data_IF_244977625019
#
_entry.id   IF_244977625019
#
_cell.length_a   1.000
_cell.length_b   1.000
_cell.length_c   1.000
_cell.angle_alpha   90.00
_cell.angle_beta   90.00
_cell.angle_gamma   90.00
#
_symmetry.space_group_name_H-M   'P 1'
#
loop_
_entity.id
_entity.type
_entity.pdbx_description
1 polymer ?
#
# COMPACT_ATOMS: atom_id res chain seq x y z
N UNK A 1 -0.26 -16.64 27.46
CA UNK A 1 -0.55 -16.07 25.66
C UNK A 1 -1.55 -15.38 25.67
N UNK A 2 -1.57 -14.03 25.10
CA UNK A 2 -2.49 -13.24 24.08
C UNK A 2 -2.56 -14.00 22.96
N UNK A 3 -3.82 -13.97 22.26
CA UNK A 3 -4.22 -14.93 20.94
C UNK A 3 -4.08 -13.85 19.52
N UNK A 4 -2.98 -14.33 18.92
CA UNK A 4 -3.19 -13.59 17.17
C UNK A 4 -4.75 -12.66 17.27
N UNK A 5 -5.10 -11.99 16.58
CA UNK A 5 -5.96 -11.13 15.88
C UNK A 5 -6.10 -10.88 14.78
N UNK A 6 -5.23 -10.44 13.74
CA UNK A 6 -4.66 -10.18 12.43
C UNK A 6 -3.40 -10.13 12.19
N UNK A 7 -3.35 -10.20 10.75
CA UNK A 7 -1.80 -10.48 9.78
C UNK A 7 -2.34 -9.50 9.06
N UNK A 8 -0.87 -9.02 8.06
CA UNK A 8 -1.00 -8.22 6.95
C UNK A 8 -1.98 -9.44 5.29
N UNK A 9 -1.67 -10.18 5.52
CA UNK A 9 -2.41 -11.33 4.87
C UNK A 9 -3.71 -12.05 5.20
N UNK A 10 -4.67 -11.40 6.48
CA UNK A 10 -5.64 -12.37 7.07
C UNK A 10 -6.69 -12.75 6.12
N UNK A 11 -7.25 -12.22 4.80
CA UNK A 11 -7.99 -12.54 4.21
C UNK A 11 -7.37 -13.41 2.99
N UNK A 12 -6.59 -13.88 3.21
CA UNK A 12 -5.68 -15.06 1.82
C UNK A 12 -6.88 -15.93 1.85
N UNK A 13 -6.54 -16.45 0.32
CA UNK A 13 -8.13 -17.59 0.05
C UNK A 13 -9.34 -17.37 0.67
N UNK A 14 -9.81 -16.40 0.84
CA UNK A 14 -11.15 -16.12 0.72
C UNK A 14 -11.63 -16.07 2.32
N UNK A 15 -10.48 -16.34 3.27
CA UNK A 15 -10.61 -16.11 4.56
C UNK A 15 -11.24 -15.03 5.47
N UNK A 16 -12.27 -15.63 6.25
CA UNK A 16 -13.08 -14.76 6.68
C UNK A 16 -14.67 -14.97 6.07
N UNK A 17 -15.57 -14.56 7.20
CA UNK A 17 -17.21 -14.38 6.55
C UNK A 17 -17.31 -13.57 4.79
N UNK A 18 -18.38 -13.96 4.03
CA UNK A 18 -18.32 -12.82 2.77
C UNK A 18 -19.04 -11.80 3.04
N UNK A 19 -19.90 -11.40 4.24
CA UNK A 19 -20.05 -10.24 4.59
C UNK A 19 -18.90 -9.43 4.78
N UNK A 20 -17.66 -9.65 5.33
CA UNK A 20 -17.04 -8.79 5.68
C UNK A 20 -16.15 -8.59 4.54
N UNK A 21 -15.66 -9.60 3.36
CA UNK A 21 -14.50 -9.48 2.80
C UNK A 21 -15.61 -8.81 1.13
N UNK A 22 -17.38 -8.87 1.45
CA UNK A 22 -18.00 -8.36 0.03
C UNK A 22 -18.00 -6.31 0.50
N UNK A 23 -17.36 -5.65 1.53
CA UNK A 23 -17.33 -4.61 1.36
C UNK A 23 -15.88 -4.09 0.83
N UNK A 24 -15.37 -4.99 0.03
CA UNK A 24 -14.18 -4.35 -1.39
C UNK A 24 -14.72 -3.21 -2.27
N UNK A 25 -14.13 -2.43 -2.26
CA UNK A 25 -14.79 -1.24 -3.16
C UNK A 25 -14.77 -1.68 -4.41
N UNK A 26 -14.48 -2.83 -5.02
CA UNK A 26 -14.21 -3.77 -6.20
C UNK A 26 -15.21 -3.63 -6.61
N UNK A 27 -16.16 -4.76 -5.55
CA UNK A 27 -17.02 -5.51 -5.39
C UNK A 27 -18.27 -4.77 -5.81
N UNK A 28 -18.71 -4.65 -7.12
CA UNK A 28 -19.87 -4.24 -7.60
C UNK A 28 -21.54 -4.49 -7.33
N UNK A 29 -22.28 -4.53 -8.53
CA UNK A 29 -23.84 -4.76 -8.85
C UNK A 29 -24.13 -6.11 -8.31
N UNK A 30 -22.94 -7.73 -8.26
CA UNK A 30 -22.95 -8.31 -8.66
C UNK A 30 -22.59 -9.45 -7.04
N UNK A 31 -22.43 -8.21 -6.02
CA UNK A 31 -22.41 -8.66 -4.65
C UNK A 31 -23.24 -10.17 -4.25
N UNK A 32 -24.21 -9.86 -4.22
CA UNK A 32 -25.17 -11.12 -3.96
C UNK A 32 -24.88 -12.05 -4.45
N UNK A 33 -24.99 -12.00 -5.72
CA UNK A 33 -24.22 -13.68 -6.50
C UNK A 33 -23.10 -14.15 -6.22
N UNK A 34 -21.81 -13.65 -5.70
CA UNK A 34 -20.70 -13.75 -5.31
C UNK A 34 -20.72 -14.38 -3.65
N UNK A 35 -21.80 -13.96 -3.37
CA UNK A 35 -21.99 -14.70 -1.88
C UNK A 35 -22.64 -16.59 -1.91
N UNK A 36 -23.14 -16.83 -3.29
CA UNK A 36 -23.40 -18.38 -3.41
C UNK A 36 -21.97 -19.33 -3.49
N UNK A 37 -22.15 -20.08 -3.01
CA UNK A 37 -21.19 -21.32 -2.89
C UNK A 37 -20.94 -21.84 -4.50
N UNK A 38 -21.52 -22.06 -5.91
CA UNK A 38 -21.57 -21.93 -7.17
C UNK A 38 -21.28 -21.18 -7.30
N UNK A 39 -21.08 -19.69 -7.26
CA UNK A 39 -20.25 -18.57 -8.00
C UNK A 39 -19.56 -18.02 -6.66
N UNK A 40 -18.49 -19.04 -6.21
CA UNK A 40 -17.14 -18.16 -5.60
C UNK A 40 -16.34 -18.09 -6.51
N UNK A 41 -15.15 -16.94 -6.82
CA UNK A 41 -14.21 -16.61 -7.29
C UNK A 41 -13.47 -15.98 -6.29
N UNK A 42 -12.01 -15.95 -6.33
CA UNK A 42 -10.70 -15.41 -6.23
C UNK A 42 -9.76 -14.64 -6.83
N UNK A 43 -9.22 -14.00 -6.94
CA UNK A 43 -7.43 -13.74 -7.25
C UNK A 43 -6.65 -12.86 -6.41
N UNK A 44 -5.54 -13.15 -6.94
CA UNK A 44 -4.26 -12.52 -6.53
C UNK A 44 -3.93 -11.12 -6.89
N UNK A 45 -3.64 -10.27 -6.05
CA UNK A 45 -3.30 -9.39 -6.54
C UNK A 45 -2.33 -8.46 -5.68
N UNK A 46 -1.16 -8.93 -6.53
CA UNK A 46 0.07 -8.36 -6.06
C UNK A 46 0.63 -6.65 -6.14
N UNK A 47 0.69 -5.66 -5.23
CA UNK A 47 0.94 -4.46 -5.60
C UNK A 47 2.41 -3.79 -4.73
N UNK A 48 2.97 -3.42 -5.62
CA UNK A 48 4.35 -2.32 -4.91
C UNK A 48 4.08 -0.58 -5.15
N UNK A 49 5.11 -0.23 -4.81
CA UNK A 49 5.22 1.08 -5.50
C UNK A 49 4.74 1.31 -6.95
N UNK A 50 4.35 2.58 -7.23
CA UNK A 50 3.63 2.55 -8.86
C UNK A 50 4.79 3.20 -9.14
N UNK A 51 5.53 4.13 -8.78
CA UNK A 51 6.64 5.45 -8.72
C UNK A 51 6.22 6.01 -10.27
N UNK A 52 4.75 6.58 -9.66
CA UNK A 52 4.45 7.42 -10.70
C UNK A 52 4.80 8.77 -11.00
N UNK A 53 4.20 8.98 -12.55
CA UNK A 53 4.92 10.12 -13.42
C UNK A 53 4.38 11.27 -12.55
N UNK A 54 3.18 11.73 -11.81
CA UNK A 54 2.82 12.62 -11.30
C UNK A 54 2.40 11.86 -9.75
N UNK A 55 3.44 11.27 -8.90
CA UNK A 55 3.59 11.34 -7.53
C UNK A 55 2.64 12.13 -5.90
N UNK A 56 1.95 11.93 -6.24
CA UNK A 56 1.01 12.30 -5.30
C UNK A 56 1.76 12.44 -3.40
N UNK A 57 2.65 11.88 -3.27
CA UNK A 57 3.87 11.16 -2.23
C UNK A 57 4.49 12.91 -2.28
N UNK A 58 5.03 13.18 -3.23
CA UNK A 58 5.75 13.90 -3.58
C UNK A 58 5.23 15.05 -3.42
N UNK A 59 4.06 15.98 -4.28
CA UNK A 59 3.53 17.07 -3.72
C UNK A 59 3.27 16.99 -2.32
N UNK A 60 2.81 16.32 -1.60
CA UNK A 60 2.22 16.10 0.00
C UNK A 60 3.48 16.29 0.90
N UNK A 61 4.21 15.78 0.60
CA UNK A 61 5.68 16.04 1.66
C UNK A 61 6.40 17.44 2.25
N UNK A 62 6.14 18.16 3.52
CA UNK A 62 6.14 19.60 3.45
C UNK A 62 7.62 19.54 3.46
N UNK A 63 8.87 18.74 3.52
CA UNK A 63 10.01 18.33 3.95
C UNK A 63 10.80 18.75 2.53
N UNK A 64 10.07 18.31 1.47
CA UNK A 64 10.56 17.84 -0.07
C UNK A 64 11.33 16.93 0.31
N UNK A 65 11.25 15.73 0.96
CA UNK A 65 12.00 14.76 1.34
C UNK A 65 12.10 13.45 0.17
N UNK A 66 10.76 13.67 -0.58
CA UNK A 66 10.97 12.50 -1.79
C UNK A 66 10.48 13.59 -3.41
N UNK A 67 11.23 12.74 -4.13
CA UNK A 67 12.02 12.84 -5.19
C UNK A 67 11.37 11.56 -6.54
N UNK A 68 11.89 11.93 -7.29
CA UNK A 68 11.62 11.09 -8.64
C UNK A 68 12.68 11.68 -9.49
N UNK A 69 13.78 9.90 -9.39
CA UNK A 69 14.86 10.41 -9.72
C UNK A 69 14.61 10.62 -11.46
N UNK A 70 15.51 11.51 -12.38
CA UNK A 70 15.29 11.50 -13.56
C UNK A 70 15.66 10.53 -14.50
N UNK A 71 17.04 9.62 -14.05
CA UNK A 71 17.36 8.81 -14.66
C UNK A 71 16.24 7.56 -15.17
N UNK A 72 15.88 6.74 -14.39
CA UNK A 72 14.92 6.29 -13.93
C UNK A 72 13.09 6.35 -13.64
N UNK A 73 13.27 7.03 -13.09
CA UNK A 73 11.78 7.72 -12.90
C UNK A 73 11.90 7.19 -11.60
N UNK A 74 12.54 6.60 -10.85
CA UNK A 74 12.09 6.13 -9.51
C UNK A 74 12.14 6.88 -8.62
N UNK A 75 10.42 7.04 -7.39
CA UNK A 75 10.37 7.72 -6.74
C UNK A 75 10.89 7.07 -5.61
N UNK A 76 11.86 8.12 -4.39
CA UNK A 76 12.57 7.84 -3.33
C UNK A 76 11.86 8.57 -2.52
N UNK A 77 12.60 8.17 -0.91
CA UNK A 77 12.49 8.94 0.32
C UNK A 77 13.76 9.35 0.44
N UNK A 78 14.59 10.19 1.02
CA UNK A 78 15.65 11.11 1.40
C UNK A 78 15.18 10.79 2.39
N UNK A 79 16.63 9.73 3.28
CA UNK A 79 16.15 9.93 4.47
C UNK A 79 17.14 10.37 5.64
N UNK A 80 17.91 11.70 4.93
CA UNK A 80 18.44 12.38 5.86
C UNK A 80 17.47 13.62 6.18
N UNK A 81 16.56 14.23 5.06
CA UNK A 81 15.95 15.04 4.74
C UNK A 81 14.58 14.54 5.15
N UNK A 82 14.01 13.47 5.31
CA UNK A 82 12.70 12.91 6.11
C UNK A 82 12.46 13.51 7.84
N UNK A 83 11.53 14.44 7.73
CA UNK A 83 11.32 14.73 8.97
C UNK A 83 10.18 13.90 10.15
N UNK A 84 8.84 12.76 8.97
CA UNK A 84 8.72 11.95 9.87
C UNK A 84 6.75 12.56 9.93
N UNK A 85 6.67 13.23 8.81
CA UNK A 85 5.21 14.44 8.88
C UNK A 85 4.86 13.10 8.44
N UNK A 86 5.15 12.19 8.01
CA UNK A 86 3.82 11.52 7.88
C UNK A 86 2.60 11.49 7.07
N UNK A 87 2.39 12.76 6.30
CA UNK A 87 1.56 13.16 4.90
C UNK A 87 1.70 12.55 3.93
N UNK A 88 2.94 12.08 3.78
CA UNK A 88 3.06 10.95 2.64
C UNK A 88 2.45 9.65 2.44
N UNK A 89 2.22 9.36 3.74
CA UNK A 89 1.10 8.18 4.01
C UNK A 89 -0.36 8.26 3.59
N UNK A 90 -1.17 9.58 3.82
CA UNK A 90 -1.89 9.74 3.71
C UNK A 90 -1.82 9.95 2.27
N UNK A 91 -1.53 11.10 1.63
CA UNK A 91 -1.35 11.52 -0.10
C UNK A 91 -1.38 10.37 -0.91
N UNK A 92 -0.32 9.06 -0.26
CA UNK A 92 -0.45 7.71 -1.75
C UNK A 92 -1.68 7.22 -2.06
N UNK A 93 -2.48 7.03 -2.77
CA UNK A 93 -3.88 6.58 -3.46
C UNK A 93 -3.32 4.89 -2.91
N UNK A 94 -2.11 4.37 -3.24
CA UNK A 94 -2.16 3.28 -3.26
C UNK A 94 -1.58 2.44 -1.86
N UNK A 95 -1.73 3.72 -0.64
CA UNK A 95 -0.86 3.42 0.44
C UNK A 95 0.32 2.32 0.70
N UNK A 96 1.22 2.54 -0.30
CA UNK A 96 2.78 2.20 -0.61
C UNK A 96 3.91 2.96 0.53
N UNK A 97 3.47 3.95 1.01
CA UNK A 97 4.69 4.76 2.19
C UNK A 97 4.12 3.82 3.16
N UNK A 98 5.66 3.48 3.89
CA UNK A 98 5.56 3.10 5.13
C UNK A 98 6.20 3.71 5.85
N UNK A 99 5.72 3.49 7.41
CA UNK A 99 6.73 4.32 8.37
C UNK A 99 7.27 2.57 9.36
N UNK A 100 8.61 2.18 9.07
CA UNK A 100 9.01 1.46 10.15
C UNK A 100 9.66 1.68 11.47
N UNK A 101 8.71 2.34 12.81
CA UNK A 101 9.42 2.34 13.77
C UNK A 101 10.41 3.86 14.15
N UNK A 102 11.22 3.92 12.98
CA UNK A 102 11.93 5.40 13.04
C UNK A 102 11.28 6.67 12.94
N UNK A 103 11.53 7.64 13.22
CA UNK A 103 11.25 9.09 12.76
C UNK A 103 11.41 9.41 11.33
N UNK A 104 11.33 8.27 10.55
CA UNK A 104 11.70 8.74 9.05
C UNK A 104 10.58 7.47 8.71
N UNK A 105 10.02 7.98 7.14
CA UNK A 105 9.09 7.06 6.72
C UNK A 105 10.71 6.55 5.43
N UNK A 106 9.41 5.25 4.88
CA UNK A 106 10.09 4.29 3.42
C UNK A 106 9.25 3.99 2.64
N UNK A 107 9.95 3.98 1.48
CA UNK A 107 9.07 3.16 0.91
C UNK A 107 10.09 1.89 -0.19
N UNK A 108 9.57 0.97 -0.60
CA UNK A 108 10.35 0.04 -1.43
C UNK A 108 11.50 0.44 -2.70
N UNK A 109 12.38 0.16 -2.49
CA UNK A 109 13.62 0.72 -3.43
C UNK A 109 13.33 -0.36 -4.22
N UNK A 110 12.71 -0.05 -5.68
CA UNK A 110 12.82 -1.08 -6.68
C UNK A 110 14.33 -2.20 -7.32
N UNK A 111 14.29 -3.14 -5.66
CA UNK A 111 15.72 -3.63 -5.68
C UNK A 111 16.74 -3.01 -6.14
N UNK A 112 16.88 -1.63 -5.80
CA UNK A 112 18.03 -0.83 -5.96
C UNK A 112 19.42 -1.97 -5.10
N UNK A 113 20.72 -1.86 -5.56
CA UNK A 113 21.43 -1.58 -4.24
C UNK A 113 21.95 -0.96 -3.48
N UNK A 114 21.51 -0.94 -2.46
CA UNK A 114 21.98 -0.02 -1.18
C UNK A 114 23.47 0.06 -1.15
N UNK A 115 23.79 0.92 -2.26
CA UNK A 115 25.09 1.51 -2.36
C UNK A 115 25.27 2.32 -0.52
#
# INVERSE_FOLDING_TARGET
MSNVKMGPNWEDDLGGEFAKRAQDKTLNIFRKMYGQFENTFMMYLPRLCEHCLNPACVATCPSGAIYKRSEDGIVLIDQDKCRGWRMCLTGCPYKKSISIGKAVNQKMYFLLPTY
#
